data_IF_883626811882
#
_entry.id   IF_883626811882
#
_cell.length_a   1.000
_cell.length_b   1.000
_cell.length_c   1.000
_cell.angle_alpha   90.00
_cell.angle_beta   90.00
_cell.angle_gamma   90.00
#
_symmetry.space_group_name_H-M   'P 1'
#
loop_
_entity.id
_entity.type
_entity.pdbx_description
1 polymer ?
#
# COMPACT_ATOMS: atom_id res chain seq x y z
N UNK A 1 12.27 42.16 -22.38
CA UNK A 1 10.86 41.39 -22.76
C UNK A 1 10.70 41.10 -23.84
N UNK A 2 10.83 40.01 -24.74
CA UNK A 2 11.15 39.33 -25.85
C UNK A 2 9.88 38.95 -26.48
N UNK A 3 10.15 38.93 -27.81
CA UNK A 3 9.07 38.25 -28.65
C UNK A 3 10.02 38.52 -30.44
N UNK A 4 9.90 38.13 -31.41
CA UNK A 4 9.76 36.88 -31.65
C UNK A 4 10.54 36.57 -33.03
N UNK A 5 11.32 35.71 -33.44
CA UNK A 5 12.15 34.89 -34.65
C UNK A 5 11.56 33.50 -34.77
N UNK A 6 10.52 33.39 -35.85
CA UNK A 6 10.08 32.15 -36.20
C UNK A 6 10.44 32.81 -37.92
N UNK A 7 11.38 31.59 -38.33
CA UNK A 7 11.23 30.89 -39.55
C UNK A 7 12.56 30.32 -39.40
N UNK A 8 12.58 28.74 -39.16
CA UNK A 8 12.62 27.70 -40.86
C UNK A 8 13.57 27.02 -41.08
N UNK A 9 14.32 26.46 -40.98
CA UNK A 9 15.41 25.53 -42.29
C UNK A 9 14.89 24.14 -41.49
N UNK A 10 14.20 23.42 -42.66
CA UNK A 10 14.50 21.96 -43.09
C UNK A 10 14.23 20.77 -41.78
N UNK A 11 13.50 19.93 -42.17
CA UNK A 11 13.37 18.65 -41.90
C UNK A 11 12.53 18.29 -42.42
N UNK A 12 12.80 17.71 -44.06
CA UNK A 12 12.53 16.58 -45.11
C UNK A 12 12.11 14.88 -44.53
N UNK A 13 11.94 14.27 -44.16
CA UNK A 13 11.48 12.82 -44.56
C UNK A 13 12.29 11.94 -43.48
N UNK A 14 11.27 11.62 -42.49
CA UNK A 14 11.62 9.88 -42.35
C UNK A 14 10.21 9.31 -41.99
N UNK A 15 9.66 8.65 -42.88
CA UNK A 15 8.64 7.41 -43.23
C UNK A 15 9.24 6.03 -42.19
N UNK A 16 9.24 6.30 -40.62
CA UNK A 16 9.26 5.05 -40.06
C UNK A 16 7.97 4.44 -40.03
N UNK A 17 8.88 3.37 -41.26
CA UNK A 17 7.67 2.02 -41.19
C UNK A 17 6.94 1.73 -39.51
N UNK A 18 5.81 1.75 -39.42
CA UNK A 18 5.26 0.74 -38.32
C UNK A 18 5.46 -0.76 -38.09
N UNK A 19 6.73 -0.57 -37.18
CA UNK A 19 7.17 -2.20 -36.86
C UNK A 19 5.97 -3.34 -36.49
N UNK A 20 5.08 -3.23 -37.34
CA UNK A 20 4.15 -4.58 -37.41
C UNK A 20 4.78 -5.66 -36.99
N UNK A 21 5.60 -6.07 -35.57
CA UNK A 21 5.95 -7.61 -35.46
C UNK A 21 5.62 -8.49 -33.89
N UNK A 22 4.79 -7.24 -32.95
CA UNK A 22 5.06 -7.99 -31.72
C UNK A 22 3.76 -9.05 -32.05
N UNK A 23 4.34 -10.48 -32.80
CA UNK A 23 3.85 -11.49 -32.15
C UNK A 23 3.58 -12.26 -31.33
N UNK A 24 2.41 -12.32 -30.21
CA UNK A 24 2.79 -12.53 -29.09
C UNK A 24 3.42 -14.21 -29.51
N UNK A 25 4.77 -14.24 -27.99
CA UNK A 25 5.35 -15.17 -28.00
C UNK A 25 4.43 -16.69 -27.43
N UNK A 26 5.42 -17.71 -28.03
CA UNK A 26 4.82 -19.34 -27.57
C UNK A 26 4.80 -18.78 -26.29
N UNK A 27 3.42 -19.40 -26.00
CA UNK A 27 3.15 -19.87 -24.80
C UNK A 27 4.67 -20.71 -24.07
N UNK A 28 5.30 -20.24 -23.57
CA UNK A 28 6.16 -21.28 -22.66
C UNK A 28 5.47 -22.56 -22.24
N UNK A 29 5.99 -24.06 -22.88
CA UNK A 29 5.60 -25.21 -22.10
C UNK A 29 5.34 -25.50 -20.55
N UNK A 30 4.58 -25.94 -20.30
CA UNK A 30 4.06 -26.49 -18.66
C UNK A 30 5.32 -26.91 -18.61
N UNK A 31 5.73 -26.29 -17.49
CA UNK A 31 7.03 -27.25 -16.38
C UNK A 31 6.49 -27.94 -16.11
N UNK A 32 7.09 -29.51 -16.27
CA UNK A 32 7.49 -30.78 -16.08
C UNK A 32 8.29 -30.97 -14.55
N UNK A 33 7.84 -30.39 -13.37
CA UNK A 33 8.08 -30.58 -12.16
C UNK A 33 9.09 -31.93 -11.96
N UNK A 34 8.44 -33.39 -12.89
CA UNK A 34 9.10 -34.59 -12.15
C UNK A 34 9.84 -34.61 -13.53
N UNK A 35 10.60 -34.17 -13.95
CA UNK A 35 11.63 -33.80 -15.07
C UNK A 35 12.75 -33.11 -14.74
N UNK A 36 12.74 -32.41 -13.63
CA UNK A 36 14.25 -31.25 -12.85
C UNK A 36 14.72 -32.72 -12.51
N UNK A 37 16.31 -32.27 -12.73
CA UNK A 37 17.59 -32.73 -11.80
C UNK A 37 17.07 -32.19 -10.39
N UNK A 38 18.09 -33.23 -9.42
CA UNK A 38 18.24 -33.10 -8.33
C UNK A 38 18.61 -31.17 -7.91
N UNK A 39 19.58 -31.27 -8.56
CA UNK A 39 20.19 -29.68 -8.80
C UNK A 39 19.20 -28.67 -8.83
N UNK A 40 18.44 -28.78 -9.70
CA UNK A 40 17.01 -27.61 -10.19
C UNK A 40 16.00 -27.54 -9.20
N UNK A 41 15.61 -28.97 -8.31
CA UNK A 41 14.98 -29.45 -7.63
C UNK A 41 15.66 -28.59 -5.99
N UNK A 42 16.53 -28.53 -5.62
CA UNK A 42 17.21 -27.80 -4.90
C UNK A 42 17.45 -26.27 -4.90
N UNK A 43 17.29 -25.80 -6.01
CA UNK A 43 17.62 -24.61 -6.32
C UNK A 43 15.86 -24.09 -6.38
N UNK A 44 15.03 -24.51 -6.74
CA UNK A 44 13.71 -23.84 -6.29
C UNK A 44 13.24 -24.19 -4.95
N UNK A 45 13.65 -24.68 -4.33
CA UNK A 45 13.08 -25.16 -3.21
C UNK A 45 14.71 -23.99 -2.29
N UNK A 46 15.15 -23.37 -2.19
CA UNK A 46 16.15 -22.35 -1.90
C UNK A 46 15.15 -20.89 -1.97
N UNK A 47 14.90 -21.07 -3.56
CA UNK A 47 13.82 -19.72 -3.60
C UNK A 47 12.68 -19.49 -2.96
N UNK A 48 12.00 -20.99 -2.73
CA UNK A 48 11.05 -20.93 -1.98
C UNK A 48 10.95 -20.59 -0.82
N UNK A 49 12.38 -21.28 0.02
CA UNK A 49 12.46 -20.02 1.31
C UNK A 49 13.45 -19.08 1.32
N UNK A 50 13.81 -18.65 0.27
CA UNK A 50 13.77 -17.09 0.67
C UNK A 50 13.06 -16.32 0.35
N UNK A 51 12.07 -16.59 -0.70
CA UNK A 51 10.68 -15.61 -0.65
C UNK A 51 10.13 -15.94 0.79
N UNK A 52 10.02 -17.23 1.12
CA UNK A 52 9.16 -17.11 2.28
C UNK A 52 9.88 -15.99 3.54
N UNK A 53 10.46 -15.76 3.38
CA UNK A 53 11.59 -15.34 4.78
C UNK A 53 11.56 -14.50 4.29
N UNK A 54 11.48 -13.67 2.84
CA UNK A 54 11.47 -11.99 2.78
C UNK A 54 10.23 -11.59 3.19
N UNK A 55 9.05 -12.48 2.80
CA UNK A 55 7.71 -12.25 3.16
C UNK A 55 7.61 -12.04 4.49
N UNK A 56 8.06 -13.18 5.06
CA UNK A 56 7.97 -12.66 6.35
C UNK A 56 8.65 -11.71 7.27
N UNK A 57 9.93 -11.29 6.99
CA UNK A 57 10.76 -10.30 7.26
C UNK A 57 9.99 -9.11 7.15
N UNK A 58 9.19 -8.73 6.07
CA UNK A 58 8.84 -7.63 5.40
C UNK A 58 7.28 -7.60 6.42
N UNK A 59 6.78 -8.71 6.68
CA UNK A 59 5.05 -8.49 7.60
C UNK A 59 5.78 -7.77 9.16
N UNK A 60 6.97 -8.88 9.35
CA UNK A 60 7.64 -8.43 10.58
C UNK A 60 7.92 -6.51 10.25
N UNK A 61 8.63 -6.51 10.05
CA UNK A 61 8.83 -4.95 9.73
C UNK A 61 7.85 -4.12 9.54
N UNK A 62 6.50 -4.09 9.13
CA UNK A 62 5.34 -3.78 8.59
C UNK A 62 4.89 -3.22 9.74
N UNK A 63 4.74 -4.40 11.47
CA UNK A 63 4.36 -4.58 12.11
C UNK A 63 5.19 -3.81 13.04
N UNK A 64 6.37 -3.61 13.42
CA UNK A 64 7.18 -2.81 14.29
C UNK A 64 6.76 -1.26 13.29
N UNK A 65 6.39 -0.93 12.92
CA UNK A 65 6.39 0.23 12.49
C UNK A 65 5.20 0.64 12.78
N UNK A 66 3.84 -0.35 12.66
CA UNK A 66 2.14 0.05 13.07
C UNK A 66 2.47 0.61 14.81
N UNK A 67 3.09 -0.70 14.94
CA UNK A 67 3.18 -0.88 16.70
C UNK A 67 3.94 0.54 17.27
N UNK A 68 4.95 1.01 16.41
CA UNK A 68 5.58 1.78 16.75
C UNK A 68 4.68 3.14 16.42
N UNK A 69 4.22 3.41 15.74
CA UNK A 69 3.19 4.42 15.19
C UNK A 69 2.00 4.49 16.82
N UNK A 70 1.65 3.09 17.39
CA UNK A 70 0.37 2.52 18.16
C UNK A 70 1.03 3.54 19.45
N UNK A 71 2.02 2.78 19.80
CA UNK A 71 2.79 3.32 20.85
C UNK A 71 2.93 5.03 20.90
N UNK A 72 3.31 6.06 20.43
CA UNK A 72 3.35 6.78 20.14
C UNK A 72 1.75 7.96 19.97
N UNK A 73 0.91 7.22 19.45
CA UNK A 73 -0.39 7.91 19.34
C UNK A 73 -1.11 7.34 20.67
N UNK A 74 -1.22 6.36 21.28
CA UNK A 74 -1.47 6.14 23.03
C UNK A 74 -0.66 7.17 23.66
N UNK A 75 0.50 7.52 23.69
CA UNK A 75 1.35 8.70 24.21
C UNK A 75 0.79 9.79 24.23
N UNK A 76 0.55 10.24 22.92
CA UNK A 76 -0.32 11.42 22.14
C UNK A 76 -1.44 11.63 23.61
N UNK A 77 -2.25 10.41 23.39
CA UNK A 77 -3.67 10.55 24.27
C UNK A 77 -3.35 10.56 25.26
N UNK A 78 -2.39 10.22 26.13
CA UNK A 78 -2.40 9.93 27.61
C UNK A 78 -2.01 11.53 28.33
N UNK A 79 -1.53 12.65 27.39
CA UNK A 79 -0.61 13.60 27.36
C UNK A 79 -1.51 14.69 26.70
N UNK A 80 -2.24 14.64 26.00
CA UNK A 80 -2.88 16.03 25.52
C UNK A 80 -3.87 16.34 26.29
N UNK A 81 -3.90 17.75 26.83
CA UNK A 81 -5.00 18.06 27.61
C UNK A 81 -6.20 18.91 26.32
N UNK A 82 -5.84 19.19 25.74
CA UNK A 82 -6.52 20.12 24.26
C UNK A 82 -7.79 18.49 23.62
N UNK A 83 -8.73 18.76 24.77
CA UNK A 83 -10.13 17.56 24.65
C UNK A 83 -10.49 18.17 23.14
N UNK A 84 -10.48 18.92 22.18
CA UNK A 84 -11.29 19.76 21.07
C UNK A 84 -10.17 18.75 20.14
N UNK A 85 -8.83 18.50 20.39
CA UNK A 85 -7.71 18.20 19.49
C UNK A 85 -8.63 16.59 19.26
N UNK A 86 -8.51 16.12 20.15
CA UNK A 86 -8.83 14.50 20.94
C UNK A 86 -10.30 14.72 19.90
N UNK A 87 -11.19 15.06 19.90
CA UNK A 87 -12.43 14.76 19.42
C UNK A 87 -12.55 14.96 18.45
N UNK A 88 -11.41 15.82 17.59
CA UNK A 88 -11.68 16.06 15.68
C UNK A 88 -10.82 14.66 15.91
N UNK A 89 -9.69 14.53 16.21
CA UNK A 89 -8.78 13.16 15.74
C UNK A 89 -9.67 11.78 15.68
N UNK A 90 -10.38 11.65 16.62
CA UNK A 90 -11.41 10.43 17.13
C UNK A 90 -12.66 10.37 15.98
N UNK A 91 -12.83 11.78 15.72
CA UNK A 91 -13.91 11.94 14.30
C UNK A 91 -13.46 11.93 13.49
N UNK A 92 -12.27 12.06 12.68
CA UNK A 92 -11.83 11.80 11.77
C UNK A 92 -11.42 10.68 11.46
N UNK A 93 -10.84 9.66 11.81
CA UNK A 93 -10.83 8.29 12.14
C UNK A 93 -12.49 7.63 11.61
N UNK A 94 -13.30 7.99 12.72
CA UNK A 94 -14.45 7.29 12.14
C UNK A 94 -14.84 7.62 11.17
N UNK A 95 -14.73 9.02 10.38
CA UNK A 95 -15.05 9.32 9.19
C UNK A 95 -14.61 8.85 8.41
N UNK A 96 -13.72 7.74 8.05
CA UNK A 96 -12.60 7.15 7.35
C UNK A 96 -12.99 5.15 7.66
N UNK A 97 -12.77 5.08 8.75
CA UNK A 97 -13.20 3.66 9.05
C UNK A 97 -14.17 3.10 8.71
N UNK A 98 -14.18 1.56 8.24
CA UNK A 98 -15.53 0.82 7.90
C UNK A 98 -16.08 0.82 9.29
N UNK A 99 -17.21 -0.17 9.16
CA UNK A 99 -18.11 -0.58 10.35
C UNK A 99 -17.75 -0.97 11.00
N UNK A 100 -16.90 -2.10 11.07
CA UNK A 100 -15.93 -2.91 11.96
C UNK A 100 -14.76 -1.87 13.00
N UNK A 101 -14.30 -1.07 12.09
CA UNK A 101 -13.40 -0.28 12.52
C UNK A 101 -13.45 0.25 13.48
N UNK A 102 -14.78 1.50 12.95
CA UNK A 102 -15.52 2.10 13.65
C UNK A 102 -16.07 1.80 14.87
N UNK A 103 -16.47 0.89 14.74
CA UNK A 103 -16.98 -0.06 16.38
C UNK A 103 -16.16 0.07 17.19
N UNK A 104 -14.91 -0.65 16.59
CA UNK A 104 -13.68 -0.68 17.76
C UNK A 104 -13.23 0.71 17.93
N UNK A 105 -13.41 1.85 17.20
CA UNK A 105 -12.80 3.05 17.85
C UNK A 105 -13.74 3.90 18.91
N UNK A 106 -14.68 3.17 18.32
CA UNK A 106 -16.14 3.73 19.97
C UNK A 106 -15.96 3.70 21.46
N UNK A 107 -15.13 1.91 20.88
CA UNK A 107 -14.70 1.60 22.24
C UNK A 107 -13.12 1.42 22.91
N UNK A 108 -12.57 2.37 22.27
CA UNK A 108 -11.11 2.73 22.66
C UNK A 108 -10.91 3.95 23.95
N UNK A 109 -10.71 3.55 25.21
CA UNK A 109 -10.55 4.13 26.41
C UNK A 109 -10.51 5.64 26.16
N UNK A 110 -9.54 6.41 24.99
CA UNK A 110 -9.49 7.72 24.95
C UNK A 110 -10.23 8.47 24.25
N UNK A 111 -11.61 7.35 23.38
CA UNK A 111 -12.49 8.26 22.53
C UNK A 111 -13.59 8.90 23.59
N UNK A 112 -13.54 10.29 23.30
CA UNK A 112 -14.87 10.83 23.67
C UNK A 112 -16.25 10.58 23.48
N UNK A 113 -16.91 10.55 24.70
CA UNK A 113 -18.21 10.13 24.61
C UNK A 113 -19.41 10.37 23.21
N UNK A 114 -19.10 11.82 22.79
CA UNK A 114 -19.77 12.26 21.90
C UNK A 114 -19.43 11.65 20.34
N UNK A 115 -18.28 11.46 20.69
CA UNK A 115 -17.82 10.54 18.99
C UNK A 115 -18.38 9.37 19.21
N UNK A 116 -18.04 8.30 20.63
CA UNK A 116 -18.73 7.50 20.87
C UNK A 116 -20.03 6.95 20.19
N UNK A 117 -21.04 7.56 20.86
CA UNK A 117 -22.33 8.05 20.50
C UNK A 117 -22.94 8.09 19.12
N UNK A 118 -22.12 9.34 18.52
CA UNK A 118 -22.31 9.36 16.67
C UNK A 118 -21.83 8.09 16.11
N UNK A 119 -20.47 8.17 16.34
CA UNK A 119 -20.72 6.16 15.97
C UNK A 119 -21.62 5.29 15.99
N UNK A 120 -22.11 5.06 16.68
CA UNK A 120 -23.51 4.28 17.20
C UNK A 120 -24.19 4.32 16.26
N UNK A 121 -24.67 5.78 16.54
CA UNK A 121 -25.89 6.20 15.78
C UNK A 121 -25.91 6.03 14.05
N UNK A 122 -25.13 6.00 13.71
CA UNK A 122 -24.13 5.97 12.56
C UNK A 122 -24.68 4.52 12.18
N UNK A 123 -24.26 3.96 12.88
CA UNK A 123 -24.18 2.10 12.39
C UNK A 123 -25.65 0.90 13.21
N UNK A 124 -26.10 1.80 13.71
CA UNK A 124 -27.82 1.54 13.96
C UNK A 124 -28.70 1.01 12.83
#
# INVERSE_FOLDING_TARGET
>A
MAQNDITTAAAATDASKEDKSLKRTKTRGKINFNQLSASQMKQIERISNVGAKIGVDQEKERAAILDAMRDTLDAVFENEENEKLVVDLFTAFARKATTARARRIAKHPACPPAVATAIENRLS
#
